data_IF_526975804898
#
_entry.id   IF_526975804898
#
_cell.length_a   1.000
_cell.length_b   1.000
_cell.length_c   1.000
_cell.angle_alpha   90.00
_cell.angle_beta   90.00
_cell.angle_gamma   90.00
#
_symmetry.space_group_name_H-M   'P 1'
#
loop_
_entity.id
_entity.type
_entity.pdbx_description
1 polymer ?
#
# COMPACT_ATOMS: atom_id res chain seq x y z
N UNK A 1 -0.75 -4.14 -8.58
CA UNK A 1 0.17 -3.16 -7.56
C UNK A 1 -0.55 -1.85 -7.48
N UNK A 2 -0.75 -1.38 -6.29
CA UNK A 2 -1.28 -0.61 -5.58
C UNK A 2 -0.28 0.78 -5.28
N UNK A 3 -0.51 1.93 -5.52
CA UNK A 3 0.66 3.02 -5.39
C UNK A 3 0.37 4.60 -5.60
N UNK A 4 1.48 5.07 -5.89
CA UNK A 4 1.35 6.70 -6.02
C UNK A 4 2.10 6.67 -7.28
N UNK A 5 1.65 7.05 -8.75
CA UNK A 5 2.47 7.10 -9.36
C UNK A 5 4.15 7.60 -9.20
N UNK A 6 4.26 9.08 -8.70
CA UNK A 6 5.13 9.83 -8.35
C UNK A 6 6.05 9.54 -6.88
N UNK A 7 6.16 8.40 -6.78
CA UNK A 7 6.83 7.23 -5.61
C UNK A 7 8.04 6.68 -6.15
N UNK A 8 9.63 6.97 -5.80
CA UNK A 8 10.74 6.48 -6.30
C UNK A 8 10.18 4.77 -6.26
N UNK A 9 10.12 4.38 -5.21
CA UNK A 9 10.43 2.87 -4.63
C UNK A 9 8.96 2.35 -5.80
N UNK A 10 7.67 3.28 -5.92
CA UNK A 10 6.46 2.53 -6.61
C UNK A 10 7.31 2.28 -8.20
N UNK A 11 8.17 3.43 -8.63
CA UNK A 11 8.76 3.74 -10.22
C UNK A 11 9.80 2.39 -10.34
N UNK A 12 10.30 2.16 -9.17
CA UNK A 12 11.41 1.16 -9.05
C UNK A 12 10.86 -0.40 -9.48
N UNK A 13 9.74 -0.48 -8.91
CA UNK A 13 9.12 -1.36 -8.20
C UNK A 13 8.23 -1.78 -10.05
N UNK A 14 8.05 -0.99 -10.66
CA UNK A 14 7.59 -1.26 -11.67
C UNK A 14 8.76 -1.96 -12.74
N UNK A 15 9.61 -0.85 -12.65
CA UNK A 15 10.68 -1.40 -13.57
C UNK A 15 11.19 -2.51 -13.13
N UNK A 16 11.18 -3.22 -11.67
CA UNK A 16 11.47 -4.67 -11.41
C UNK A 16 10.48 -5.46 -12.39
N UNK A 17 9.51 -5.05 -12.62
CA UNK A 17 8.53 -6.28 -13.06
C UNK A 17 8.68 -6.25 -14.75
N UNK A 18 9.13 -4.97 -15.34
CA UNK A 18 9.31 -4.46 -16.80
C UNK A 18 10.23 -5.53 -17.17
N UNK A 19 11.58 -5.50 -15.87
CA UNK A 19 13.06 -6.19 -16.22
C UNK A 19 12.23 -7.90 -16.31
N UNK A 20 11.46 -8.09 -15.34
CA UNK A 20 11.75 -9.45 -15.10
C UNK A 20 10.79 -10.08 -16.26
N UNK A 21 9.68 -9.43 -17.11
CA UNK A 21 8.60 -9.62 -17.90
C UNK A 21 7.03 -10.01 -17.11
N UNK A 22 7.33 -9.59 -16.15
CA UNK A 22 5.84 -9.91 -15.36
C UNK A 22 4.70 -8.86 -15.85
N UNK A 23 3.91 -9.42 -16.15
CA UNK A 23 2.64 -8.23 -16.18
C UNK A 23 1.70 -7.98 -15.08
N UNK A 24 1.61 -6.89 -15.14
CA UNK A 24 0.65 -5.91 -13.88
C UNK A 24 0.15 -5.09 -14.30
N UNK A 25 -1.20 -4.96 -13.42
CA UNK A 25 -2.05 -3.56 -13.32
C UNK A 25 -1.63 -2.93 -12.49
N UNK A 26 -1.58 -1.38 -12.78
CA UNK A 26 -0.96 -0.44 -11.72
C UNK A 26 -2.30 0.43 -11.61
N UNK A 27 -2.61 0.71 -10.03
CA UNK A 27 -3.55 1.67 -9.44
C UNK A 27 -3.20 2.42 -8.55
N UNK A 28 -3.51 3.97 -8.89
CA UNK A 28 -2.92 4.99 -8.77
C UNK A 28 -3.98 5.73 -7.22
N UNK A 29 -3.97 5.35 -6.31
CA UNK A 29 -4.55 5.68 -4.58
C UNK A 29 -4.99 7.56 -5.13
N UNK A 30 -4.06 8.14 -5.74
CA UNK A 30 -4.56 9.45 -6.28
C UNK A 30 -5.65 10.02 -7.18
N UNK A 31 -5.17 8.79 -8.15
CA UNK A 31 -6.35 9.25 -9.26
C UNK A 31 -7.58 7.96 -9.36
N UNK A 32 -7.03 6.97 -9.35
CA UNK A 32 -8.39 5.93 -9.03
C UNK A 32 -8.98 5.77 -7.84
N UNK A 33 -8.77 6.78 -6.87
CA UNK A 33 -9.07 6.33 -5.51
C UNK A 33 -8.59 5.20 -4.79
N UNK A 34 -9.30 5.09 -3.55
CA UNK A 34 -9.39 3.70 -2.35
C UNK A 34 -10.68 3.32 -2.08
N UNK A 35 -11.18 1.81 -3.12
CA UNK A 35 -12.74 2.23 -2.26
C UNK A 35 -12.80 1.56 -1.27
N UNK A 36 -14.12 1.02 -1.09
CA UNK A 36 -14.18 0.35 0.63
C UNK A 36 -13.65 -1.57 0.43
N UNK A 37 -14.19 -2.18 -1.12
CA UNK A 37 -13.49 -2.80 -1.01
C UNK A 37 -12.01 -3.37 -1.15
N UNK A 38 -11.52 -2.20 -1.52
CA UNK A 38 -10.09 -2.82 -2.24
C UNK A 38 -9.62 -2.37 -0.07
N UNK A 39 -10.35 -1.47 0.50
CA UNK A 39 -9.51 -1.36 1.32
C UNK A 39 -9.64 -2.30 2.63
N UNK A 40 -11.38 -2.85 2.86
CA UNK A 40 -11.51 -3.85 3.49
C UNK A 40 -10.44 -5.82 2.91
N UNK A 41 -10.01 -5.57 1.94
CA UNK A 41 -9.01 -6.35 1.20
C UNK A 41 -7.94 -5.94 2.06
N UNK A 42 -7.23 -4.86 2.50
CA UNK A 42 -6.08 -4.04 2.52
C UNK A 42 -5.91 -4.76 4.06
N UNK A 43 -7.24 -4.75 4.73
CA UNK A 43 -7.61 -4.53 6.21
C UNK A 43 -7.56 -5.86 6.22
N UNK A 44 -8.33 -7.30 5.62
CA UNK A 44 -7.75 -8.16 6.14
C UNK A 44 -6.64 -8.76 5.52
N UNK A 45 -5.57 -8.54 5.16
CA UNK A 45 -4.26 -8.98 5.18
C UNK A 45 -3.50 -8.31 6.02
N UNK A 46 -3.58 -7.06 6.20
CA UNK A 46 -2.23 -6.50 7.04
C UNK A 46 -3.34 -5.90 8.18
N UNK A 47 -2.40 -5.87 9.18
CA UNK A 47 -2.76 -4.77 10.38
C UNK A 47 -2.28 -3.42 9.84
N UNK A 48 -2.88 -2.76 10.50
CA UNK A 48 -3.35 -1.33 10.02
C UNK A 48 -1.89 -0.22 10.41
N UNK A 49 -1.20 -1.20 11.30
CA UNK A 49 -0.08 -0.71 11.70
C UNK A 49 1.46 -0.91 10.20
N UNK A 50 0.93 -2.03 10.01
CA UNK A 50 1.99 -2.14 8.91
C UNK A 50 1.57 -1.72 7.11
N UNK A 51 0.17 -1.49 7.17
CA UNK A 51 -0.18 -0.63 6.30
C UNK A 51 0.11 0.73 5.67
N UNK A 52 0.40 1.52 7.31
CA UNK A 52 0.74 2.43 7.13
C UNK A 52 1.83 2.88 7.29
N UNK A 53 2.68 4.48 6.61
CA UNK A 53 3.72 5.00 6.46
C UNK A 53 3.84 5.87 7.84
N UNK A 54 4.24 5.18 8.48
CA UNK A 54 4.69 5.91 10.05
C UNK A 54 5.82 6.71 9.61
N UNK A 55 6.59 6.68 8.58
CA UNK A 55 7.77 7.81 8.26
C UNK A 55 7.53 8.71 7.10
N UNK A 56 5.89 8.84 6.56
CA UNK A 56 5.59 9.59 5.71
C UNK A 56 5.12 11.19 6.26
N UNK A 57 5.29 11.88 5.49
CA UNK A 57 4.96 14.02 5.74
C UNK A 57 3.29 13.40 6.26
N UNK A 58 2.88 12.85 5.47
CA UNK A 58 1.28 13.09 5.35
C UNK A 58 0.78 12.24 6.65
N UNK A 59 1.65 11.44 7.41
CA UNK A 59 1.22 11.11 8.73
C UNK A 59 1.99 11.02 9.78
N UNK A 60 3.23 12.36 9.66
CA UNK A 60 3.69 13.13 10.42
C UNK A 60 3.04 14.50 10.73
N UNK A 61 1.95 14.74 9.59
CA UNK A 61 1.37 15.77 9.58
C UNK A 61 -0.27 15.56 10.51
N UNK A 62 -0.52 14.52 10.74
CA UNK A 62 -1.68 14.01 11.68
C UNK A 62 -1.64 14.67 13.08
N UNK A 63 -2.84 15.03 13.66
CA UNK A 63 -2.74 14.78 14.97
C UNK A 63 -2.53 13.86 15.80
N UNK A 64 -1.85 13.65 17.46
CA UNK A 64 -1.75 12.28 18.05
C UNK A 64 -2.76 11.63 18.20
N UNK A 65 -4.38 12.28 18.61
CA UNK A 65 -5.29 11.95 18.46
C UNK A 65 -5.81 10.38 16.97
N UNK A 66 -5.39 11.52 15.87
CA UNK A 66 -5.56 10.89 14.71
C UNK A 66 -4.79 9.75 14.41
N UNK A 67 -3.87 9.68 14.77
CA UNK A 67 -2.32 8.77 15.06
C UNK A 67 -2.16 7.29 15.91
N UNK A 68 -3.70 7.82 16.98
CA UNK A 68 -3.76 7.14 17.96
C UNK A 68 -5.53 5.74 17.52
N UNK A 69 -5.42 6.77 16.64
CA UNK A 69 -6.82 5.75 15.69
C UNK A 69 -6.64 4.33 14.96
N UNK A 70 -5.44 3.94 14.91
CA UNK A 70 -4.57 3.06 14.25
C UNK A 70 -4.77 1.81 15.14
N UNK A 71 -5.03 2.12 16.71
CA UNK A 71 -5.27 0.83 17.30
C UNK A 71 -6.63 0.36 17.33
N UNK A 72 -7.71 1.04 16.53
CA UNK A 72 -8.98 0.45 17.00
C UNK A 72 -8.94 0.15 15.00
N UNK A 73 -9.25 -0.75 14.65
CA UNK A 73 -9.95 -1.38 13.13
C UNK A 73 -10.68 -0.56 12.30
N UNK A 74 -11.78 -0.22 13.33
CA UNK A 74 -12.56 0.64 12.58
C UNK A 74 -12.44 2.02 12.30
N UNK A 75 -11.29 2.79 13.64
CA UNK A 75 -10.91 4.05 12.83
C UNK A 75 -10.07 3.91 11.66
N UNK A 76 -9.08 3.00 12.38
CA UNK A 76 -8.07 3.19 11.11
C UNK A 76 -8.36 2.80 9.73
N UNK A 77 -9.88 1.92 9.53
CA UNK A 77 -10.29 1.93 8.21
C UNK A 77 -10.49 3.57 7.56
N UNK A 78 -11.53 3.81 8.56
CA UNK A 78 -11.92 5.80 8.26
C UNK A 78 -11.13 6.80 8.46
N UNK A 79 -9.60 6.46 8.81
CA UNK A 79 -7.94 7.38 8.38
C UNK A 79 -7.75 6.76 7.33
N UNK A 80 -7.66 5.89 7.16
CA UNK A 80 -7.00 5.29 5.44
C UNK A 80 -7.82 5.63 4.32
N UNK A 81 -9.45 5.50 4.68
CA UNK A 81 -10.21 6.06 3.47
C UNK A 81 -9.76 7.24 3.43
N UNK A 82 -9.63 8.41 4.44
CA UNK A 82 -9.70 10.00 4.60
C UNK A 82 -8.45 10.21 3.74
N UNK A 83 -7.23 9.43 4.56
CA UNK A 83 -5.80 9.92 3.85
C UNK A 83 -5.01 8.96 3.09
N UNK A 84 -5.36 7.85 2.13
CA UNK A 84 -4.99 6.90 1.09
C UNK A 84 -3.59 7.34 0.86
N UNK A 85 -3.18 8.32 1.14
CA UNK A 85 -1.21 8.33 0.94
C UNK A 85 -0.61 8.09 2.14
N UNK A 86 -1.01 7.47 3.19
CA UNK A 86 -0.68 7.37 4.53
C UNK A 86 -0.45 5.65 4.30
N UNK A 87 -0.87 4.91 3.07
CA UNK A 87 -0.63 3.70 2.98
C UNK A 87 0.57 3.96 2.51
N UNK A 88 1.46 2.40 3.03
CA UNK A 88 2.73 2.10 2.54
C UNK A 88 2.97 1.07 0.79
N UNK A 89 4.05 1.71 -0.05
CA UNK A 89 4.00 2.14 -1.02
C UNK A 89 5.19 1.28 -1.85
N UNK A 90 5.23 0.36 -2.70
CA UNK A 90 3.97 -0.12 -3.30
C UNK A 90 3.20 -1.07 -2.07
N UNK A 91 1.91 -1.63 -2.75
CA UNK A 91 1.32 -2.46 -2.04
C UNK A 91 1.07 -3.75 -3.51
N UNK A 92 1.38 -4.81 -3.27
CA UNK A 92 1.13 -5.93 -4.26
C UNK A 92 -0.09 -7.05 -4.00
N UNK A 93 -0.31 -7.68 -4.71
CA UNK A 93 -1.36 -8.39 -4.92
C UNK A 93 -0.83 -9.44 -6.27
N UNK A 94 -0.34 -10.71 -5.75
CA UNK A 94 -0.05 -11.81 -6.89
C UNK A 94 -1.40 -12.72 -7.25
N UNK A 95 -0.59 -13.19 -8.52
CA UNK A 95 -1.98 -13.89 -9.17
C UNK A 95 -2.63 -15.12 -8.33
N UNK A 96 -1.34 -15.50 -7.18
CA UNK A 96 -1.86 -16.48 -6.47
C UNK A 96 -2.68 -15.56 -4.80
N UNK A 97 -2.98 -14.42 -5.20
CA UNK A 97 -3.96 -13.73 -4.11
C UNK A 97 -3.05 -13.55 -2.79
N UNK A 98 -2.03 -13.57 -2.81
CA UNK A 98 -1.03 -12.81 -1.88
C UNK A 98 -0.85 -11.93 -1.96
N UNK A 99 -0.49 -11.19 -0.55
CA UNK A 99 -0.45 -9.58 -0.62
C UNK A 99 0.53 -8.95 0.05
N UNK A 100 1.54 -8.34 -0.42
CA UNK A 100 2.63 -8.04 0.15
C UNK A 100 2.81 -6.57 -0.06
N UNK A 101 3.66 -5.92 1.01
CA UNK A 101 4.26 -4.46 0.94
C UNK A 101 5.88 -4.13 0.92
N UNK A 102 6.14 -3.12 0.04
CA UNK A 102 7.19 -3.10 0.02
C UNK A 102 7.97 -3.01 -1.26
N UNK A 103 9.36 -2.75 -1.75
CA UNK A 103 9.98 -3.35 -2.61
C UNK A 103 10.39 -4.47 -2.09
N UNK A 104 10.99 -4.82 -1.09
CA UNK A 104 11.73 -5.90 -0.75
C UNK A 104 10.59 -7.38 -1.02
N UNK A 105 9.91 -6.80 -0.30
CA UNK A 105 8.42 -8.61 -0.46
C UNK A 105 8.37 -8.53 -2.24
N UNK A 106 8.66 -7.26 -2.78
CA UNK A 106 8.00 -7.72 -4.47
C UNK A 106 9.13 -8.17 -5.13
N UNK A 107 10.40 -8.16 -4.53
CA UNK A 107 11.62 -9.25 -5.06
C UNK A 107 11.34 -10.11 -4.74
N UNK A 108 11.00 -10.59 -3.35
CA UNK A 108 10.85 -12.00 -2.98
C UNK A 108 9.60 -12.96 -3.33
N UNK A 109 8.94 -12.22 -3.98
CA UNK A 109 7.03 -12.64 -4.49
C UNK A 109 7.93 -12.78 -6.06
N UNK A 110 8.60 -12.64 -7.08
CA UNK A 110 8.95 -12.26 -8.16
C UNK A 110 10.26 -12.75 -8.18
N UNK A 111 10.97 -13.21 -7.26
CA UNK A 111 12.05 -14.31 -7.45
C UNK A 111 11.85 -16.06 -7.95
N UNK A 112 12.33 -16.41 -8.91
CA UNK A 112 12.12 -17.75 -9.19
C UNK A 112 12.46 -18.66 -8.34
N UNK A 113 11.97 -19.31 -8.17
CA UNK A 113 12.54 -20.54 -7.39
C UNK A 113 13.18 -21.45 -8.01
#
# INVERSE_FOLDING_TARGET
MYGISNCDTVKKSRRHLEQNNIDYHFHDFRKDGLDDALLQQLLANFSPETLINKRGTTWRQLTPEQQQTIMDPRLAASLLAQFPAIIRRPVIRSGSNEWAIGFDSLTALTSPS
#
